data_IF_033152558240
#
_entry.id   IF_033152558240
#
_cell.length_a   1.000
_cell.length_b   1.000
_cell.length_c   1.000
_cell.angle_alpha   90.00
_cell.angle_beta   90.00
_cell.angle_gamma   90.00
#
_symmetry.space_group_name_H-M   'P 1'
#
loop_
_entity.id
_entity.type
_entity.pdbx_description
1 polymer ?
#
# COMPACT_ATOMS: atom_id res chain seq x y z
N UNK A 1 -6.86 5.01 -4.95
CA UNK A 1 -6.88 4.64 -6.39
C UNK A 1 -7.11 3.50 -6.37
N UNK A 2 -7.36 2.54 -7.19
CA UNK A 2 -6.63 0.90 -7.33
C UNK A 2 -6.06 0.62 -8.85
N UNK A 3 -4.87 0.29 -8.87
CA UNK A 3 -3.63 -0.28 -10.26
C UNK A 3 -3.64 -1.68 -10.42
N UNK A 4 -4.46 -1.81 -11.55
CA UNK A 4 -3.75 -3.23 -11.89
C UNK A 4 -2.65 -2.70 -13.86
N UNK A 5 -1.70 -3.03 -13.16
CA UNK A 5 -0.56 -2.23 -14.71
C UNK A 5 -1.00 -3.50 -15.69
N UNK A 6 -1.49 -5.01 -15.55
CA UNK A 6 -1.95 -6.01 -16.51
C UNK A 6 -2.91 -5.23 -17.76
N UNK A 7 -3.51 -4.07 -17.23
CA UNK A 7 -5.19 -3.77 -18.05
C UNK A 7 -5.95 -4.96 -18.18
N UNK A 8 -5.67 -6.33 -17.95
CA UNK A 8 -6.38 -7.77 -18.15
C UNK A 8 -7.24 -7.71 -17.04
N UNK A 9 -9.01 -7.48 -17.09
CA UNK A 9 -9.65 -7.69 -16.29
C UNK A 9 -10.24 -9.08 -15.92
N UNK A 10 -9.46 -10.26 -16.08
CA UNK A 10 -9.17 -11.16 -15.70
C UNK A 10 -8.20 -11.75 -14.80
N UNK A 11 -7.35 -10.68 -14.66
CA UNK A 11 -6.04 -10.84 -14.16
C UNK A 11 -6.04 -10.67 -12.67
N UNK A 12 -5.69 -10.87 -11.21
CA UNK A 12 -5.64 -10.47 -10.25
C UNK A 12 -3.83 -9.69 -9.98
N UNK A 13 -3.82 -8.75 -9.15
CA UNK A 13 -2.72 -8.72 -9.11
C UNK A 13 -1.44 -9.01 -8.25
N UNK A 14 -1.65 -10.09 -8.53
CA UNK A 14 -0.55 -10.98 -7.54
C UNK A 14 0.56 -11.71 -7.95
N UNK A 15 0.75 -11.50 -9.98
CA UNK A 15 1.72 -11.38 -10.77
C UNK A 15 2.73 -10.05 -10.50
N UNK A 16 2.27 -9.18 -9.95
CA UNK A 16 2.79 -7.66 -10.19
C UNK A 16 3.80 -7.90 -8.68
N UNK A 17 5.29 -7.23 -8.86
CA UNK A 17 5.99 -6.39 -8.42
C UNK A 17 6.27 -5.66 -7.78
N UNK A 18 6.23 -5.95 -6.13
CA UNK A 18 6.02 -4.80 -5.30
C UNK A 18 7.46 -4.33 -5.11
N UNK A 19 7.84 -3.50 -4.89
CA UNK A 19 9.05 -3.02 -4.26
C UNK A 19 8.22 -1.49 -3.10
N UNK A 20 8.43 -1.54 -1.12
CA UNK A 20 8.22 -0.09 -1.38
C UNK A 20 9.16 0.04 0.14
N UNK A 21 9.55 1.54 0.03
CA UNK A 21 10.77 2.14 0.86
C UNK A 21 10.56 2.44 1.87
N UNK A 22 10.39 0.87 3.16
CA UNK A 22 9.91 1.31 3.87
C UNK A 22 10.92 -0.17 5.02
N UNK A 23 10.95 0.33 6.46
CA UNK A 23 11.41 -1.33 7.41
C UNK A 23 10.80 -1.66 7.90
N UNK A 24 9.90 -0.28 8.19
CA UNK A 24 8.40 -0.71 9.58
C UNK A 24 7.21 -0.84 9.13
N UNK A 25 6.11 -0.98 9.81
CA UNK A 25 5.02 -0.68 9.28
C UNK A 25 4.25 -0.33 10.49
N UNK A 26 3.07 -0.07 10.66
CA UNK A 26 1.79 0.08 11.62
C UNK A 26 1.88 -1.34 12.15
N UNK A 27 1.86 -1.50 13.06
CA UNK A 27 0.98 -3.11 14.24
C UNK A 27 -0.38 -2.72 14.41
N UNK A 28 -1.20 -3.78 13.82
CA UNK A 28 -2.98 -3.93 14.19
C UNK A 28 -3.35 -4.99 14.60
N UNK A 29 -4.60 -4.28 16.04
CA UNK A 29 -5.28 -5.49 16.34
C UNK A 29 -6.32 -6.65 15.77
N UNK A 30 -6.55 -7.33 15.80
CA UNK A 30 -7.57 -8.34 15.15
C UNK A 30 -9.01 -7.47 14.77
N UNK A 31 -9.60 -6.21 14.70
CA UNK A 31 -10.20 -5.47 14.19
C UNK A 31 -9.18 -4.51 12.96
N UNK A 32 -8.07 -4.80 12.82
CA UNK A 32 -7.22 -4.17 12.09
C UNK A 32 -6.85 -2.36 12.67
N UNK A 33 -6.86 -1.98 13.66
CA UNK A 33 -6.53 -0.96 14.26
C UNK A 33 -5.42 -0.60 15.04
N UNK A 34 -4.61 0.19 14.55
CA UNK A 34 -3.17 0.67 14.90
C UNK A 34 -3.26 0.78 16.43
N UNK A 35 -2.38 -0.21 17.18
CA UNK A 35 -1.99 -0.62 18.52
C UNK A 35 -1.23 0.56 18.60
N UNK A 36 -0.76 1.86 17.97
CA UNK A 36 0.48 2.60 18.61
C UNK A 36 2.35 1.82 18.15
N UNK A 37 2.09 0.48 18.04
CA UNK A 37 3.71 0.30 17.74
C UNK A 37 3.72 -0.16 16.40
N UNK A 38 5.27 0.10 16.41
CA UNK A 38 5.75 -0.14 14.96
C UNK A 38 6.46 -1.39 14.70
N UNK A 39 5.92 -2.27 14.21
CA UNK A 39 6.65 -3.56 13.88
C UNK A 39 7.84 -3.07 12.79
N UNK A 40 9.12 -4.03 12.89
CA UNK A 40 10.16 -4.27 11.48
C UNK A 40 9.39 -5.19 10.39
N UNK A 41 9.85 -4.81 9.64
CA UNK A 41 9.69 -5.26 7.74
C UNK A 41 10.31 -6.41 7.77
N UNK A 42 11.77 -6.57 8.15
CA UNK A 42 12.46 -7.43 7.72
C UNK A 42 12.27 -9.06 7.86
N UNK A 43 12.53 -9.76 6.95
CA UNK A 43 12.38 -11.46 6.81
C UNK A 43 10.89 -11.30 7.48
N UNK A 44 10.06 -10.47 7.37
CA UNK A 44 7.93 -10.71 7.07
C UNK A 44 7.69 -11.11 5.98
N UNK A 45 6.53 -11.32 5.96
CA UNK A 45 6.10 -11.63 4.88
C UNK A 45 5.44 -10.19 4.24
N UNK A 46 5.49 -9.06 4.72
CA UNK A 46 5.40 -7.93 4.34
C UNK A 46 6.53 -6.90 3.85
N UNK A 47 7.77 -7.78 4.01
CA UNK A 47 9.12 -7.21 3.82
C UNK A 47 9.12 -7.10 2.29
N UNK A 48 8.93 -5.78 1.72
CA UNK A 48 8.91 -5.56 -0.01
C UNK A 48 10.67 -4.56 0.09
N UNK A 49 11.19 -4.60 0.80
CA UNK A 49 12.22 -3.65 0.89
C UNK A 49 13.56 -3.80 -0.66
N UNK A 50 13.35 -5.33 -1.07
CA UNK A 50 13.29 -5.74 -2.18
C UNK A 50 12.40 -6.27 -2.68
N UNK A 51 12.51 -5.94 -4.50
CA UNK A 51 11.21 -6.21 -5.29
C UNK A 51 10.91 -8.02 -5.20
N UNK A 52 9.54 -8.07 -4.77
CA UNK A 52 8.58 -9.28 -5.29
C UNK A 52 7.55 -9.45 -5.48
N UNK A 53 6.64 -10.45 -6.16
CA UNK A 53 5.46 -10.47 -6.47
C UNK A 53 4.54 -10.53 -5.06
N UNK A 54 3.60 -9.54 -5.48
CA UNK A 54 2.94 -9.32 -4.59
C UNK A 54 2.13 -10.74 -3.54
N UNK A 55 1.80 -11.61 -4.86
CA UNK A 55 0.94 -13.02 -4.31
C UNK A 55 2.13 -13.78 -3.57
N UNK A 56 3.24 -13.98 -3.68
CA UNK A 56 4.19 -14.91 -3.34
C UNK A 56 4.26 -15.00 -2.06
N UNK A 57 3.59 -14.11 -0.99
CA UNK A 57 3.68 -14.14 0.72
C UNK A 57 1.89 -13.75 0.81
N UNK A 58 1.23 -13.33 0.31
CA UNK A 58 0.28 -12.28 0.59
C UNK A 58 -0.95 -12.74 1.36
N UNK A 59 -0.53 -14.66 1.73
CA UNK A 59 -1.60 -15.85 2.57
C UNK A 59 -0.63 -16.29 3.70
N UNK A 60 0.31 -15.69 3.42
CA UNK A 60 1.44 -16.14 4.61
C UNK A 60 0.23 -15.71 6.30
N UNK A 61 0.46 -16.68 7.29
CA UNK A 61 -0.13 -15.99 8.40
C UNK A 61 0.92 -14.88 8.99
N UNK A 62 0.37 -13.71 9.50
CA UNK A 62 0.81 -12.93 10.05
C UNK A 62 0.19 -12.24 11.16
N UNK A 63 0.61 -11.64 12.05
CA UNK A 63 -0.10 -11.30 12.95
C UNK A 63 -1.12 -9.87 12.73
N UNK A 64 -0.51 -9.20 11.84
CA UNK A 64 -1.12 -7.82 11.53
C UNK A 64 -2.02 -7.89 10.40
N UNK A 65 -1.97 -9.04 9.94
CA UNK A 65 -2.97 -9.68 8.70
C UNK A 65 -4.02 -10.47 8.71
N UNK A 66 -5.26 -10.08 8.38
CA UNK A 66 -6.28 -10.82 8.05
C UNK A 66 -6.34 -12.02 7.68
N UNK A 67 -6.66 -13.49 7.98
CA UNK A 67 -6.79 -14.12 6.78
C UNK A 67 -7.40 -14.01 5.84
N UNK A 68 -7.14 -14.24 4.69
CA UNK A 68 -7.29 -14.30 3.27
C UNK A 68 -8.01 -12.79 2.78
N UNK A 69 -7.74 -12.00 3.78
CA UNK A 69 -7.47 -10.84 3.15
C UNK A 69 -6.18 -9.89 2.60
N UNK A 70 -5.27 -10.68 2.71
CA UNK A 70 -4.07 -10.23 2.68
C UNK A 70 -3.85 -8.66 3.52
N UNK A 71 -2.58 -8.08 2.08
CA UNK A 71 -2.13 -6.50 2.63
C UNK A 71 -3.15 -6.11 2.82
N UNK A 72 -3.41 -4.84 3.97
CA UNK A 72 -3.99 -3.95 4.20
C UNK A 72 -3.34 -3.12 5.16
N UNK A 73 -2.22 -2.39 4.64
CA UNK A 73 -1.06 -2.19 6.03
C UNK A 73 -0.86 -0.99 5.69
N UNK A 74 -0.39 -0.40 6.66
CA UNK A 74 0.45 0.70 6.52
C UNK A 74 1.91 0.84 7.04
N UNK A 75 2.65 1.25 5.88
CA UNK A 75 4.20 1.01 5.39
C UNK A 75 4.63 2.45 5.79
N UNK A 76 5.61 2.35 6.96
CA UNK A 76 6.41 3.68 7.30
C UNK A 76 7.25 3.80 6.77
N UNK A 77 7.60 5.07 5.54
CA UNK A 77 8.43 5.36 4.68
C UNK A 77 9.84 5.58 5.28
N UNK A 78 10.74 5.01 4.84
CA UNK A 78 12.11 5.40 5.23
C UNK A 78 12.45 7.07 4.41
N UNK A 79 12.55 8.09 4.87
CA UNK A 79 12.75 9.32 4.42
C UNK A 79 13.79 9.82 4.87
N UNK A 80 14.70 11.00 4.86
CA UNK A 80 15.72 12.22 5.45
C UNK A 80 14.89 12.54 6.61
N UNK A 81 13.29 12.62 6.11
CA UNK A 81 12.72 13.44 7.21
C UNK A 81 11.26 12.84 7.39
N UNK A 82 10.08 13.03 7.90
CA UNK A 82 8.90 12.61 7.57
C UNK A 82 8.16 13.10 6.65
N UNK A 83 8.46 14.62 6.26
CA UNK A 83 7.55 15.44 5.20
C UNK A 83 8.56 15.34 4.02
N UNK A 84 9.86 14.64 3.41
CA UNK A 84 10.59 14.76 2.62
C UNK A 84 10.17 14.26 1.31
N UNK A 85 10.09 14.77 0.09
CA UNK A 85 9.42 14.32 -0.90
C UNK A 85 10.44 13.09 -1.42
N UNK A 86 9.70 11.60 -1.79
CA UNK A 86 10.45 10.92 -2.11
C UNK A 86 10.07 9.58 -2.68
N UNK A 87 10.53 9.00 -3.26
CA UNK A 87 9.40 7.73 -4.02
C UNK A 87 9.41 6.81 -2.63
N UNK A 88 7.98 6.55 -2.56
CA UNK A 88 7.30 5.36 -1.77
C UNK A 88 7.36 4.02 -1.95
N UNK A 89 7.07 3.92 -3.07
CA UNK A 89 6.67 2.45 -3.62
C UNK A 89 7.30 2.78 -5.37
N UNK A 90 7.48 0.95 -5.66
CA UNK A 90 7.42 0.64 -7.48
C UNK A 90 6.40 -0.31 -7.45
N UNK A 91 5.10 -0.40 -8.50
CA UNK A 91 4.65 -1.51 -8.71
C UNK A 91 5.11 -1.66 -10.15
N UNK A 92 5.60 -3.10 -10.62
CA UNK A 92 5.97 -3.42 -11.81
C UNK A 92 4.62 -4.47 -12.41
N UNK A 93 4.84 -4.64 -13.40
CA UNK A 93 3.90 -5.88 -13.91
C UNK A 93 4.62 -6.69 -15.05
N UNK A 94 5.39 -7.71 -14.83
CA UNK A 94 6.51 -8.05 -15.84
C UNK A 94 6.10 -8.34 -16.93
N UNK A 95 4.71 -8.82 -17.44
CA UNK A 95 4.33 -9.27 -18.80
C UNK A 95 4.08 -7.77 -19.61
N UNK A 96 3.95 -7.08 -19.21
CA UNK A 96 3.32 -5.95 -20.10
C UNK A 96 5.12 -4.62 -20.13
N UNK A 97 5.57 -5.18 -18.87
CA UNK A 97 6.65 -4.18 -18.90
C UNK A 97 6.43 -2.70 -18.23
N UNK A 98 4.61 -2.98 -18.08
CA UNK A 98 4.48 -1.22 -17.40
C UNK A 98 4.89 -1.13 -15.95
N UNK A 99 5.38 -0.12 -15.70
CA UNK A 99 6.14 -0.29 -14.59
C UNK A 99 5.04 1.60 -13.67
N UNK A 100 4.64 1.62 -12.30
CA UNK A 100 4.67 2.84 -11.84
C UNK A 100 5.39 2.93 -10.60
N UNK A 101 5.83 4.30 -10.40
CA UNK A 101 6.37 4.65 -9.51
C UNK A 101 5.20 5.40 -8.07
N UNK A 102 5.00 5.98 -7.56
CA UNK A 102 5.09 6.55 -6.48
C UNK A 102 5.76 7.37 -5.55
N UNK A 103 5.50 8.60 -6.17
CA UNK A 103 5.93 9.67 -4.89
C UNK A 103 5.14 10.10 -3.85
N UNK A 104 5.89 10.72 -2.93
CA UNK A 104 5.18 11.78 -2.21
C UNK A 104 5.96 12.44 -0.96
N UNK A 105 5.25 13.51 -0.24
CA UNK A 105 5.92 14.39 0.96
C UNK A 105 5.33 14.00 2.20
N UNK A 106 4.33 12.56 2.13
CA UNK A 106 3.86 11.86 3.32
C UNK A 106 4.20 10.70 3.84
N UNK A 107 4.55 10.65 5.01
CA UNK A 107 4.86 9.81 6.00
C UNK A 107 5.02 8.11 5.83
N UNK A 108 3.43 8.01 5.47
CA UNK A 108 3.61 6.62 5.00
C UNK A 108 2.73 6.14 3.83
N UNK A 109 2.92 5.00 3.26
CA UNK A 109 1.90 4.39 2.30
C UNK A 109 1.02 3.44 2.70
N UNK A 110 0.11 3.21 2.50
CA UNK A 110 -1.23 1.99 3.07
C UNK A 110 -0.94 1.05 1.31
N UNK A 111 -0.84 -0.20 1.83
CA UNK A 111 -0.71 -0.91 0.45
C UNK A 111 -2.39 -2.07 1.40
N UNK A 112 -3.09 -1.82 0.11
CA UNK A 112 -4.13 -2.50 0.17
C UNK A 112 -4.49 -3.40 -1.49
N UNK A 113 -4.35 -4.95 -1.37
CA UNK A 113 -4.52 -5.58 -2.02
C UNK A 113 -6.24 -5.70 -2.48
N UNK A 114 -7.00 -5.32 -2.25
CA UNK A 114 -8.62 -5.91 -2.54
C UNK A 114 -8.90 -6.95 -2.03
N UNK A 115 -8.62 -7.38 -0.99
CA UNK A 115 -8.69 -8.73 -0.27
C UNK A 115 -10.21 -8.86 0.19
N UNK A 116 -10.77 -7.31 0.36
CA UNK A 116 -12.31 -7.62 1.13
C UNK A 116 -13.73 -7.33 -0.61
N UNK A 117 -12.81 -7.72 -1.32
CA UNK A 117 -13.67 -7.33 -2.76
C UNK A 117 -14.43 -9.11 -2.37
N UNK A 118 -15.40 -8.82 -3.40
CA UNK A 118 -15.78 -10.08 -3.75
C UNK A 118 -15.64 -11.02 -4.74
N UNK A 119 -15.34 -12.56 -4.26
CA UNK A 119 -14.70 -13.43 -5.12
C UNK A 119 -15.31 -13.21 -6.72
N UNK A 120 -17.01 -13.38 -6.91
CA UNK A 120 -17.64 -13.14 -7.60
C UNK A 120 -18.12 -12.11 -8.59
N UNK A 121 -17.63 -11.30 -7.68
CA UNK A 121 -17.17 -10.01 -8.14
C UNK A 121 -18.27 -8.59 -7.81
N UNK A 122 -18.11 -7.45 -8.02
CA UNK A 122 -18.95 -6.55 -8.39
C UNK A 122 -19.23 -5.85 -9.84
N UNK A 123 -20.65 -5.32 -10.52
CA UNK A 123 -19.84 -4.61 -11.37
C UNK A 123 -19.20 -3.44 -11.96
N UNK A 124 -18.26 -3.58 -12.61
CA UNK A 124 -17.09 -2.47 -12.63
C UNK A 124 -17.56 -1.70 -14.27
N UNK A 125 -16.65 -1.23 -14.19
CA UNK A 125 -16.72 -0.42 -15.65
C UNK A 125 -17.03 -1.18 -17.22
N UNK A 126 -17.48 -0.84 -17.80
CA UNK A 126 -17.83 -1.44 -19.13
C UNK A 126 -18.52 -2.91 -18.72
N UNK A 127 -18.21 -3.77 -19.25
CA UNK A 127 -18.96 -5.31 -18.80
C UNK A 127 -17.64 -6.19 -18.07
N UNK A 128 -16.99 -5.57 -17.21
CA UNK A 128 -15.80 -6.02 -16.29
C UNK A 128 -16.41 -6.21 -14.72
N UNK A 129 -15.89 -7.06 -14.26
CA UNK A 129 -16.42 -7.60 -12.90
C UNK A 129 -15.01 -6.56 -11.98
N UNK A 130 -15.05 -6.25 -10.89
CA UNK A 130 -14.43 -6.00 -9.48
C UNK A 130 -14.41 -7.26 -9.26
N UNK A 131 -13.21 -8.12 -8.96
CA UNK A 131 -12.73 -8.99 -8.36
C UNK A 131 -11.78 -8.91 -7.27
N UNK A 132 -12.30 -9.88 -6.00
CA UNK A 132 -10.87 -10.19 -5.25
C UNK A 132 -9.79 -9.53 -5.78
N UNK A 133 -8.82 -9.12 -5.18
CA UNK A 133 -7.39 -9.25 -5.68
C UNK A 133 -7.56 -8.32 -6.78
N UNK A 134 -8.14 -7.83 -7.32
CA UNK A 134 -8.09 -7.54 -9.01
C UNK A 134 -7.20 -5.94 -9.20
N UNK A 135 -7.32 -5.68 -8.23
CA UNK A 135 -6.02 -4.31 -8.16
C UNK A 135 -5.30 -3.92 -6.80
N UNK A 136 -4.19 -3.24 -7.03
CA UNK A 136 -4.03 -2.91 -4.96
C UNK A 136 -3.86 -1.01 -5.27
N UNK A 137 -4.44 -0.39 -3.76
CA UNK A 137 -3.86 0.50 -3.84
C UNK A 137 -2.86 0.89 -3.32
N UNK A 138 -1.95 2.04 -3.43
CA UNK A 138 -1.16 2.61 -3.02
C UNK A 138 -1.11 3.87 -2.42
N UNK A 139 -1.71 3.67 -1.20
CA UNK A 139 -2.02 5.02 -0.43
C UNK A 139 -1.10 6.47 0.36
N UNK A 140 -0.97 6.93 -0.41
CA UNK A 140 -0.25 8.02 0.66
C UNK A 140 -0.94 8.67 1.66
N UNK A 141 0.06 8.47 2.79
CA UNK A 141 -0.90 9.83 4.06
C UNK A 141 0.00 9.38 4.99
N UNK A 142 -0.07 10.38 6.53
CA UNK A 142 0.06 10.24 7.53
C UNK A 142 -0.45 8.50 7.80
N UNK A 143 -0.33 7.94 9.02
CA UNK A 143 -0.24 6.66 9.78
C UNK A 143 -1.47 6.73 10.12
N UNK A 144 -2.43 5.57 9.76
CA UNK A 144 -3.35 5.59 10.86
C UNK A 144 -3.45 5.60 11.91
N UNK A 145 -4.99 6.36 12.41
CA UNK A 145 -5.06 6.21 13.85
C UNK A 145 -4.01 7.31 14.49
N UNK A 146 -3.11 8.27 13.84
CA UNK A 146 -2.10 9.34 14.36
C UNK A 146 -2.11 9.95 15.68
N UNK A 147 -3.69 10.52 15.53
CA UNK A 147 -4.20 11.28 16.95
C UNK A 147 -4.37 10.37 17.89
N UNK A 148 -4.56 9.17 18.09
CA UNK A 148 -4.68 8.36 19.24
C UNK A 148 -2.84 7.81 19.43
N UNK A 149 -2.15 7.58 18.21
CA UNK A 149 -0.71 7.21 19.00
C UNK A 149 0.12 8.29 18.75
N UNK A 150 0.74 8.69 19.90
CA UNK A 150 1.55 9.80 20.20
C UNK A 150 3.11 9.91 19.75
N UNK A 151 3.31 8.59 19.07
CA UNK A 151 4.61 8.52 18.56
C UNK A 151 4.30 8.61 17.04
N UNK A 152 3.23 8.22 16.35
CA UNK A 152 3.31 8.54 15.08
C UNK A 152 3.65 10.11 14.19
N UNK A 153 3.77 9.74 13.32
CA UNK A 153 3.66 11.12 12.74
C UNK A 153 2.17 12.25 12.47
N UNK A 154 2.34 13.21 13.01
CA UNK A 154 0.97 13.84 13.36
C UNK A 154 1.21 15.53 12.61
N UNK A 155 -0.04 15.75 11.73
CA UNK A 155 0.44 17.48 11.72
C UNK A 155 -1.50 18.03 11.88
N UNK A 156 -1.03 18.64 12.66
CA UNK A 156 -3.07 19.38 12.50
C UNK A 156 -3.30 20.39 12.30
N UNK A 157 -4.10 20.34 11.99
CA UNK A 157 -4.86 21.65 10.25
C UNK A 157 -4.86 22.78 11.38
N UNK A 158 -4.38 23.69 11.34
CA UNK A 158 -4.76 24.88 11.75
C UNK A 158 -5.78 25.96 10.86
N UNK A 159 -6.54 26.60 11.53
CA UNK A 159 -7.60 27.92 10.69
C UNK A 159 -7.24 28.74 10.08
N UNK A 160 -6.87 29.16 9.44
CA UNK A 160 -6.37 30.14 8.03
C UNK A 160 -4.98 29.74 7.72
N UNK A 161 -4.46 28.28 8.03
CA UNK A 161 -3.15 27.95 7.54
C UNK A 161 -3.56 26.93 6.67
N UNK A 162 -3.16 27.30 5.13
CA UNK A 162 -3.19 25.73 4.37
C UNK A 162 -2.43 24.43 4.79
N UNK A 163 -3.22 23.29 4.45
CA UNK A 163 -2.51 22.13 4.42
C UNK A 163 -2.22 21.40 3.08
N UNK A 164 -1.02 21.49 2.46
CA UNK A 164 -0.54 21.19 1.37
C UNK A 164 -0.05 19.66 1.34
N UNK A 165 -0.07 18.58 0.55
CA UNK A 165 0.43 17.25 0.39
C UNK A 165 1.10 17.46 -1.03
N UNK A 166 1.52 16.39 -1.77
CA UNK A 166 2.17 15.84 -2.74
C UNK A 166 2.34 14.49 -2.80
N UNK A 167 1.76 14.17 -4.19
CA UNK A 167 1.43 12.65 -4.11
C UNK A 167 1.89 12.78 -5.75
N UNK A 168 2.70 11.93 -6.49
CA UNK A 168 3.08 11.66 -7.61
C UNK A 168 3.24 10.20 -8.33
N UNK A 169 2.33 9.97 -9.27
CA UNK A 169 2.00 8.79 -10.18
C UNK A 169 2.76 8.64 -10.88
N UNK A 170 4.14 8.40 -11.61
CA UNK A 170 4.87 7.98 -12.48
C UNK A 170 4.87 6.85 -13.44
N UNK A 171 4.49 7.24 -15.11
CA UNK A 171 4.32 5.58 -15.77
C UNK A 171 5.58 5.44 -16.46
N UNK A 172 6.22 4.19 -16.59
CA UNK A 172 7.10 3.91 -17.23
C UNK A 172 7.16 2.99 -17.54
N UNK A 173 8.28 2.40 -18.54
CA UNK A 173 8.43 0.88 -19.20
C UNK A 173 9.56 0.33 -18.55
N UNK A 174 9.80 -0.88 -18.15
CA UNK A 174 11.07 -1.34 -17.76
C UNK A 174 11.49 -2.59 -19.11
#
# INVERSE_FOLDING_TARGET
MYFNLSCNPAKTIEGHVLTVHAHRFTETDDDQLPTGELGDLTGTMMDFSAPHPIGERIDAPFRAVIPGIGYDNNFCLTKANPRAFAEAAVLWEPESGRRLSVWTDLPGVQVYCGGWLKKDGNPGKGDSKVTYRRGVALETQFYPDSLHCPNFPVEFVKAGVPFTTTTEFRFDTK
#
